data_IF_250946591900
#
_entry.id   IF_250946591900
#
_cell.length_a   1.000
_cell.length_b   1.000
_cell.length_c   1.000
_cell.angle_alpha   90.00
_cell.angle_beta   90.00
_cell.angle_gamma   90.00
#
_symmetry.space_group_name_H-M   'P 1'
#
loop_
_entity.id
_entity.type
_entity.pdbx_description
1 polymer ?
#
# COMPACT_ATOMS: atom_id res chain seq x y z
N UNK A 1 -36.80 13.12 26.22
CA UNK A 1 -36.52 12.73 24.17
C UNK A 1 -34.75 13.28 24.30
N UNK A 2 -34.31 14.11 24.63
CA UNK A 2 -32.92 14.72 23.80
C UNK A 2 -31.67 14.41 24.63
N UNK A 3 -32.31 14.57 25.78
CA UNK A 3 -31.19 13.76 26.98
C UNK A 3 -31.25 12.26 26.80
N UNK A 4 -31.81 11.60 26.65
CA UNK A 4 -31.61 10.36 26.60
C UNK A 4 -30.97 9.51 25.15
N UNK A 5 -30.92 10.70 23.85
CA UNK A 5 -30.03 10.56 23.28
C UNK A 5 -28.71 10.61 23.64
N UNK A 6 -28.20 11.68 24.48
CA UNK A 6 -26.63 11.67 25.16
C UNK A 6 -26.24 10.67 25.74
N UNK A 7 -27.44 9.83 25.99
CA UNK A 7 -27.26 8.75 27.26
C UNK A 7 -26.62 7.78 25.96
N UNK A 8 -26.83 7.29 25.33
CA UNK A 8 -27.40 6.27 24.06
C UNK A 8 -25.95 6.59 23.44
N UNK A 9 -25.44 7.58 23.05
CA UNK A 9 -24.38 7.77 22.55
C UNK A 9 -22.74 8.03 23.12
N UNK A 10 -23.35 7.93 24.37
CA UNK A 10 -21.83 7.75 25.57
C UNK A 10 -21.71 6.45 25.94
N UNK A 11 -20.88 5.64 25.84
CA UNK A 11 -19.82 4.32 26.17
C UNK A 11 -19.99 3.85 27.66
N UNK A 12 -20.30 4.82 28.34
CA UNK A 12 -20.95 4.94 29.87
C UNK A 12 -21.92 4.14 29.70
N UNK A 13 -22.72 4.03 29.20
CA UNK A 13 -24.15 3.17 28.75
C UNK A 13 -24.45 2.58 28.08
N UNK A 14 -24.05 2.98 26.84
CA UNK A 14 -23.71 2.03 25.79
C UNK A 14 -22.15 1.25 25.22
N UNK A 15 -21.72 0.58 26.57
CA UNK A 15 -20.69 -0.46 26.19
C UNK A 15 -20.64 -1.34 25.12
N UNK A 16 -21.11 -1.34 24.30
CA UNK A 16 -21.40 -2.62 23.03
C UNK A 16 -20.92 -1.48 22.08
N UNK A 17 -20.76 -0.07 21.64
CA UNK A 17 -21.10 0.42 20.63
C UNK A 17 -22.58 0.19 20.15
N UNK A 18 -23.42 0.04 20.48
CA UNK A 18 -24.64 -0.27 19.27
C UNK A 18 -25.47 0.98 18.68
N UNK A 19 -26.02 1.03 17.58
CA UNK A 19 -26.88 2.25 17.19
C UNK A 19 -27.64 2.82 18.13
N UNK A 20 -27.78 3.60 18.30
CA UNK A 20 -28.88 4.79 19.03
C UNK A 20 -30.23 4.36 18.70
N UNK A 21 -30.75 4.14 19.48
CA UNK A 21 -32.37 4.10 19.34
C UNK A 21 -33.21 4.54 18.12
N UNK A 22 -33.16 4.45 16.65
CA UNK A 22 -33.14 5.16 15.55
C UNK A 22 -34.92 5.53 15.75
N UNK A 23 -35.42 4.88 16.32
CA UNK A 23 -36.98 5.69 16.47
C UNK A 23 -36.98 6.87 17.71
N UNK A 24 -36.33 6.75 18.37
CA UNK A 24 -35.98 7.42 19.20
C UNK A 24 -35.61 9.09 18.73
N UNK A 25 -34.30 8.69 17.85
CA UNK A 25 -33.80 9.68 17.45
C UNK A 25 -34.67 10.53 16.17
N UNK A 26 -34.91 9.67 15.72
CA UNK A 26 -36.20 10.39 14.46
C UNK A 26 -37.39 11.25 14.67
N UNK A 27 -37.99 10.68 15.80
CA UNK A 27 -38.88 11.04 16.50
C UNK A 27 -38.23 12.34 17.79
N UNK A 28 -36.82 12.32 18.09
CA UNK A 28 -36.13 13.69 18.43
C UNK A 28 -35.68 14.88 16.98
N UNK A 29 -35.89 14.29 16.10
CA UNK A 29 -35.47 15.23 15.22
C UNK A 29 -37.06 15.63 14.71
N UNK A 30 -37.59 14.90 14.48
CA UNK A 30 -39.29 15.31 13.98
C UNK A 30 -39.74 16.69 15.10
N UNK A 31 -39.37 16.27 16.23
CA UNK A 31 -39.98 17.28 17.24
C UNK A 31 -39.31 18.51 17.10
N UNK A 32 -37.75 18.67 16.98
CA UNK A 32 -37.07 19.74 17.30
C UNK A 32 -37.45 20.66 15.68
N UNK A 33 -37.92 19.90 14.46
CA UNK A 33 -38.21 20.23 13.46
C UNK A 33 -39.47 21.01 13.85
N UNK A 34 -40.53 20.41 14.18
CA UNK A 34 -42.11 21.40 14.78
C UNK A 34 -42.26 22.45 15.89
N UNK A 35 -40.92 22.09 16.73
CA UNK A 35 -40.53 23.09 17.67
C UNK A 35 -39.61 24.54 17.14
N UNK A 36 -38.89 24.49 15.73
CA UNK A 36 -38.41 25.62 15.27
C UNK A 36 -39.50 26.24 14.37
N UNK A 37 -40.52 25.06 13.63
CA UNK A 37 -41.91 25.90 13.20
C UNK A 37 -42.61 26.76 14.03
N UNK A 38 -42.73 26.08 15.16
CA UNK A 38 -43.79 26.94 15.97
C UNK A 38 -42.64 28.52 16.40
N UNK A 39 -41.87 28.23 16.82
CA UNK A 39 -40.94 28.94 17.23
C UNK A 39 -40.66 30.71 16.09
N UNK A 40 -40.48 29.98 15.01
CA UNK A 40 -40.39 31.03 13.71
C UNK A 40 -42.16 31.93 13.61
N UNK A 41 -43.08 31.56 14.03
CA UNK A 41 -44.31 32.43 14.20
C UNK A 41 -44.34 33.30 15.23
N UNK A 42 -43.67 32.75 16.40
CA UNK A 42 -43.08 34.30 17.81
C UNK A 42 -43.08 35.30 17.45
N UNK A 43 -43.30 37.03 18.12
CA UNK A 43 -42.67 37.92 18.14
C UNK A 43 -41.52 37.81 18.07
N UNK A 44 -40.73 38.90 17.22
CA UNK A 44 -39.04 39.00 16.93
C UNK A 44 -38.09 38.62 18.60
N UNK A 45 -38.68 39.63 19.05
CA UNK A 45 -38.33 39.63 20.80
C UNK A 45 -38.10 38.50 21.42
N UNK A 46 -39.38 37.50 21.38
CA UNK A 46 -39.06 36.34 22.40
C UNK A 46 -38.61 35.44 21.32
N UNK A 47 -38.40 35.35 20.08
CA UNK A 47 -37.79 34.29 18.82
C UNK A 47 -36.31 33.95 19.40
N UNK A 48 -35.41 34.49 19.22
CA UNK A 48 -34.38 34.84 19.99
C UNK A 48 -33.62 33.72 20.89
N UNK A 49 -34.49 33.92 22.37
CA UNK A 49 -34.09 33.16 23.17
C UNK A 49 -34.68 31.25 22.98
N UNK A 50 -35.76 31.52 22.38
CA UNK A 50 -36.18 30.05 22.18
C UNK A 50 -35.62 29.18 20.98
N UNK A 51 -34.97 29.70 20.49
CA UNK A 51 -33.95 29.46 19.44
C UNK A 51 -32.77 29.10 19.99
N UNK A 52 -32.20 29.73 20.78
CA UNK A 52 -30.74 29.51 21.45
C UNK A 52 -31.17 28.20 22.38
N UNK A 53 -32.30 28.55 23.00
CA UNK A 53 -32.84 27.20 24.25
C UNK A 53 -32.56 25.64 23.35
N UNK A 54 -33.52 26.05 22.24
CA UNK A 54 -33.67 24.69 21.47
C UNK A 54 -31.96 24.33 20.67
N UNK A 55 -31.59 25.05 20.22
CA UNK A 55 -30.09 24.91 19.88
C UNK A 55 -29.25 24.17 21.10
N UNK A 56 -29.34 24.99 22.12
CA UNK A 56 -28.20 24.57 23.49
C UNK A 56 -28.73 22.86 23.95
N UNK A 57 -30.21 22.86 24.01
CA UNK A 57 -30.85 21.54 24.79
C UNK A 57 -30.89 20.39 23.70
N UNK A 58 -31.52 20.83 22.65
CA UNK A 58 -32.00 19.59 21.50
C UNK A 58 -30.75 19.86 20.54
N UNK A 59 -30.76 20.75 19.43
CA UNK A 59 -29.74 19.80 18.17
C UNK A 59 -28.83 19.81 19.06
N UNK A 60 -27.72 20.56 19.46
CA UNK A 60 -26.56 19.28 19.80
C UNK A 60 -26.75 18.34 20.36
N UNK A 61 -27.51 17.86 20.86
CA UNK A 61 -28.00 16.06 20.80
C UNK A 61 -27.91 15.48 19.67
N UNK A 62 -29.09 16.15 19.08
CA UNK A 62 -29.19 15.52 17.85
C UNK A 62 -28.07 15.74 16.90
N UNK A 63 -27.29 16.42 16.74
CA UNK A 63 -26.12 16.61 16.15
C UNK A 63 -24.82 15.47 16.23
N UNK A 64 -24.82 15.46 18.04
CA UNK A 64 -23.78 14.55 18.68
C UNK A 64 -24.01 13.02 17.95
N UNK A 65 -25.62 12.76 18.01
CA UNK A 65 -26.19 11.47 17.70
C UNK A 65 -25.89 11.24 16.29
N UNK A 66 -25.80 12.19 15.37
CA UNK A 66 -25.38 12.24 14.02
C UNK A 66 -24.24 11.86 13.89
N UNK A 67 -23.24 12.31 14.45
CA UNK A 67 -21.75 11.95 14.52
C UNK A 67 -21.66 10.76 15.08
N UNK A 68 -21.99 10.22 15.97
CA UNK A 68 -22.12 8.72 16.68
C UNK A 68 -22.15 8.29 15.39
N UNK A 69 -23.61 8.01 14.88
CA UNK A 69 -23.97 7.49 13.64
C UNK A 69 -23.05 7.06 12.57
N UNK A 70 -22.70 8.13 12.74
CA UNK A 70 -21.63 7.98 11.15
C UNK A 70 -20.47 7.54 11.22
N UNK A 71 -19.82 7.86 13.10
CA UNK A 71 -18.71 6.49 13.48
C UNK A 71 -19.08 5.20 13.34
N UNK A 72 -20.18 4.76 13.72
CA UNK A 72 -20.37 3.33 13.89
C UNK A 72 -20.91 2.89 12.37
N UNK A 73 -21.44 4.19 11.36
CA UNK A 73 -21.67 3.01 10.56
C UNK A 73 -20.01 3.18 9.19
N UNK A 74 -19.24 3.74 9.40
CA UNK A 74 -17.75 3.96 8.99
C UNK A 74 -17.06 2.69 10.03
N UNK A 75 -17.11 2.56 11.23
CA UNK A 75 -16.57 1.57 12.03
C UNK A 75 -17.03 0.24 11.50
N UNK A 76 -18.30 -0.08 11.65
CA UNK A 76 -18.83 -1.31 11.02
C UNK A 76 -17.88 -1.67 9.74
N UNK A 77 -18.13 -0.68 8.62
CA UNK A 77 -17.61 -0.49 7.23
C UNK A 77 -16.25 -1.35 7.44
N UNK A 78 -15.35 -0.50 8.04
CA UNK A 78 -13.65 -0.84 8.23
C UNK A 78 -13.89 -2.63 9.02
N UNK A 79 -14.90 -2.82 9.95
CA UNK A 79 -14.84 -4.21 10.51
C UNK A 79 -14.80 -5.25 9.11
N UNK A 80 -16.14 -5.10 8.63
CA UNK A 80 -16.36 -6.12 7.03
C UNK A 80 -15.04 -6.01 6.25
N UNK A 81 -14.68 -5.26 5.80
CA UNK A 81 -13.28 -4.73 5.10
C UNK A 81 -11.91 -5.52 5.46
N UNK A 82 -11.75 -5.49 7.12
CA UNK A 82 -10.78 -6.11 7.96
C UNK A 82 -11.00 -7.56 8.33
N UNK A 83 -12.67 -8.20 7.91
CA UNK A 83 -12.70 -9.80 7.85
C UNK A 83 -12.31 -10.13 6.69
N UNK A 84 -12.43 -9.25 5.41
CA UNK A 84 -12.13 -10.16 4.07
C UNK A 84 -10.65 -9.82 3.81
N UNK A 85 -9.73 -8.62 4.35
CA UNK A 85 -8.63 -8.73 4.15
C UNK A 85 -7.83 -9.77 4.98
N UNK A 86 -8.69 -10.50 6.21
CA UNK A 86 -8.14 -10.83 7.23
C UNK A 86 -7.88 -12.70 6.71
N UNK A 87 -9.43 -12.77 5.85
CA UNK A 87 -9.52 -14.17 4.99
C UNK A 87 -8.63 -13.85 3.56
N UNK A 88 -8.13 -13.04 3.17
CA UNK A 88 -6.85 -13.32 2.07
C UNK A 88 -5.56 -14.13 2.65
N UNK A 89 -5.34 -13.09 4.28
CA UNK A 89 -4.13 -13.41 4.42
C UNK A 89 -4.04 -14.70 4.48
N UNK A 90 -5.27 -15.36 5.62
CA UNK A 90 -5.18 -16.60 6.05
C UNK A 90 -5.23 -17.65 4.63
N UNK A 91 -5.98 -17.59 3.85
CA UNK A 91 -5.93 -18.13 2.76
C UNK A 91 -5.22 -18.09 1.71
N UNK A 92 -4.00 -17.09 2.30
CA UNK A 92 -2.65 -16.95 1.23
C UNK A 92 -3.22 -16.44 -0.20
N UNK A 93 -3.81 -15.81 -0.14
CA UNK A 93 -4.71 -15.31 -1.70
C UNK A 93 -3.87 -13.90 -2.26
N UNK A 94 -2.51 -13.96 -2.07
CA UNK A 94 -1.36 -12.42 -2.30
C UNK A 94 -2.07 -12.17 -3.69
N UNK A 95 -1.49 -12.87 -4.77
CA UNK A 95 -1.81 -12.06 -6.05
C UNK A 95 -2.81 -11.50 -6.90
N UNK A 96 -4.55 -12.15 -6.37
CA UNK A 96 -5.50 -11.59 -6.83
C UNK A 96 -5.93 -10.26 -6.36
N UNK A 97 -6.23 -10.00 -5.29
CA UNK A 97 -7.15 -8.90 -4.41
C UNK A 97 -6.67 -8.50 -3.27
N UNK A 98 -5.37 -8.57 -2.52
CA UNK A 98 -4.83 -8.44 -1.70
C UNK A 98 -4.87 -6.90 -1.50
N UNK A 99 -4.13 -6.31 -2.31
CA UNK A 99 -3.98 -4.96 -2.75
C UNK A 99 -5.31 -4.17 -3.05
N UNK A 100 -6.10 -4.62 -3.73
CA UNK A 100 -7.62 -3.78 -3.26
C UNK A 100 -7.48 -3.56 -1.92
N UNK A 101 -8.08 -4.79 -1.54
CA UNK A 101 -8.84 -4.89 -0.11
C UNK A 101 -8.10 -4.27 1.10
N UNK A 102 -6.58 -3.78 0.62
CA UNK A 102 -5.20 -3.15 1.74
C UNK A 102 -5.93 -1.76 1.39
N UNK A 103 -6.04 -1.82 0.03
CA UNK A 103 -6.04 0.12 0.04
C UNK A 103 -7.56 0.32 0.19
N UNK A 104 -8.79 -0.55 0.37
CA UNK A 104 -9.58 -0.13 0.61
C UNK A 104 -9.77 -0.53 2.00
N UNK A 105 -9.35 -0.71 3.34
CA UNK A 105 -9.01 -0.43 4.23
C UNK A 105 -8.50 0.25 4.84
N UNK A 106 -7.72 0.61 3.85
CA UNK A 106 -6.95 2.27 4.21
C UNK A 106 -7.51 3.54 3.80
N UNK A 107 -8.23 3.62 2.75
CA UNK A 107 -9.26 4.69 2.64
C UNK A 107 -10.07 5.00 3.71
N UNK A 108 -10.99 3.64 4.07
CA UNK A 108 -12.30 3.80 4.80
C UNK A 108 -11.32 4.08 6.65
N UNK A 109 -10.54 3.77 6.94
CA UNK A 109 -9.43 3.91 8.06
C UNK A 109 -9.26 5.74 8.04
N UNK A 110 -8.72 6.39 6.76
CA UNK A 110 -8.25 7.71 7.46
C UNK A 110 -9.86 8.38 6.52
N UNK A 111 -11.15 8.04 6.45
CA UNK A 111 -12.17 8.71 6.13
C UNK A 111 -12.61 8.40 7.73
N UNK A 112 -12.56 6.93 8.68
CA UNK A 112 -13.58 7.27 9.85
C UNK A 112 -12.26 8.35 10.59
N UNK A 113 -11.18 8.49 10.78
CA UNK A 113 -10.56 9.52 11.46
C UNK A 113 -11.00 10.95 11.48
N UNK A 114 -11.52 11.33 10.76
CA UNK A 114 -12.34 12.47 10.27
C UNK A 114 -13.53 12.26 10.70
N UNK A 115 -14.39 11.71 10.72
CA UNK A 115 -15.52 10.97 11.51
C UNK A 115 -15.59 11.20 12.76
N UNK A 116 -14.67 10.56 13.32
CA UNK A 116 -14.37 10.31 14.47
C UNK A 116 -13.62 11.73 15.82
N UNK A 117 -13.88 12.59 15.00
CA UNK A 117 -13.57 13.57 15.96
C UNK A 117 -14.38 14.78 15.88
N UNK A 118 -15.78 14.25 15.19
CA UNK A 118 -16.99 14.62 15.66
C UNK A 118 -17.61 13.97 16.39
N UNK A 119 -17.26 13.08 16.94
CA UNK A 119 -18.11 12.36 17.70
C UNK A 119 -17.40 12.79 19.53
N UNK A 120 -18.79 12.72 20.13
CA UNK A 120 -18.59 13.45 21.43
C UNK A 120 -18.30 12.81 22.98
N UNK A 121 -17.11 13.46 23.70
CA UNK A 121 -16.36 12.14 24.62
C UNK A 121 -15.61 11.20 24.22
N UNK A 122 -14.31 11.62 24.82
CA UNK A 122 -12.91 11.04 24.50
C UNK A 122 -13.31 9.47 24.66
N UNK A 123 -13.95 9.25 26.02
CA UNK A 123 -14.12 7.50 26.23
C UNK A 123 -14.53 6.97 25.09
N UNK A 124 -16.05 7.52 24.34
CA UNK A 124 -16.63 7.05 23.31
C UNK A 124 -15.88 6.87 22.10
N UNK A 125 -14.75 7.88 21.56
CA UNK A 125 -13.93 8.10 20.70
C UNK A 125 -12.52 6.86 20.68
N UNK A 126 -12.40 6.69 21.99
CA UNK A 126 -11.46 5.37 22.35
C UNK A 126 -12.09 4.08 22.02
N UNK A 127 -13.41 3.83 22.35
CA UNK A 127 -13.58 2.68 22.55
C UNK A 127 -14.35 2.18 21.09
N UNK A 128 -14.38 3.07 20.15
CA UNK A 128 -15.19 3.09 18.72
C UNK A 128 -13.62 2.78 18.03
N UNK A 129 -12.55 3.52 18.30
CA UNK A 129 -10.75 3.49 17.59
C UNK A 129 -10.09 2.07 17.96
N UNK A 130 -10.58 1.27 19.34
CA UNK A 130 -10.09 0.62 19.77
C UNK A 130 -10.96 -0.83 19.37
N UNK A 131 -12.42 -0.81 18.91
CA UNK A 131 -12.95 -1.62 18.30
C UNK A 131 -12.55 -2.24 16.55
N UNK A 132 -12.86 -0.84 16.02
CA UNK A 132 -12.69 -0.92 14.33
C UNK A 132 -11.68 -0.49 14.23
N UNK A 133 -10.36 0.60 14.55
CA UNK A 133 -9.24 0.96 13.69
C UNK A 133 -8.44 0.05 14.05
N UNK A 134 -8.18 -0.32 15.81
CA UNK A 134 -6.65 -1.11 15.77
C UNK A 134 -6.59 -2.25 15.05
N UNK A 135 -7.54 -3.02 14.67
CA UNK A 135 -7.51 -4.25 14.60
C UNK A 135 -6.82 -4.16 13.21
N UNK A 136 -7.70 -3.02 12.26
CA UNK A 136 -7.82 -3.15 10.99
C UNK A 136 -5.95 -2.41 10.54
N UNK A 137 -5.46 -1.65 11.30
CA UNK A 137 -3.98 -1.16 11.11
C UNK A 137 -3.45 -2.63 11.47
N UNK A 138 -3.10 -3.10 12.37
CA UNK A 138 -2.79 -4.19 12.54
C UNK A 138 -2.36 -5.67 11.59
N UNK A 139 -3.49 -5.62 11.20
CA UNK A 139 -3.74 -6.51 9.96
C UNK A 139 -2.95 -5.82 8.78
N UNK A 140 -3.45 -4.69 8.51
CA UNK A 140 -2.77 -4.16 7.61
C UNK A 140 -0.84 -3.98 7.33
N UNK A 141 -0.80 -3.71 8.54
CA UNK A 141 1.33 -3.70 8.81
C UNK A 141 1.62 -4.64 7.94
N UNK A 142 0.98 -6.52 8.71
CA UNK A 142 1.43 -7.32 7.91
C UNK A 142 1.83 -7.65 6.71
N UNK A 143 0.83 -7.27 6.01
CA UNK A 143 0.96 -7.17 4.31
C UNK A 143 1.39 -6.28 3.93
N UNK A 144 1.65 -4.78 4.39
CA UNK A 144 1.94 -3.64 4.01
C UNK A 144 3.39 -3.58 2.90
N UNK A 145 4.47 -4.10 3.36
CA UNK A 145 5.34 -4.33 2.72
C UNK A 145 5.14 -5.01 1.23
N UNK A 146 4.16 -6.53 1.08
CA UNK A 146 4.43 -6.69 -0.11
C UNK A 146 2.88 -6.35 -0.79
N UNK A 147 2.18 -5.26 -0.46
CA UNK A 147 1.20 -4.59 -1.53
C UNK A 147 2.13 -3.25 -2.03
N UNK A 148 2.96 -2.77 -0.81
CA UNK A 148 4.37 -1.68 -1.43
C UNK A 148 5.04 -2.45 -2.53
N UNK A 149 5.19 -3.72 -2.54
CA UNK A 149 6.02 -4.25 -3.86
C UNK A 149 5.40 -4.46 -4.97
N UNK A 150 4.08 -4.74 -4.64
CA UNK A 150 3.18 -5.57 -5.35
C UNK A 150 2.69 -3.92 -6.49
N UNK A 151 2.43 -3.07 -6.00
CA UNK A 151 2.06 -1.75 -6.54
C UNK A 151 2.99 -1.31 -7.58
N UNK A 152 4.16 -1.61 -6.93
CA UNK A 152 5.58 -1.13 -7.70
C UNK A 152 5.43 -2.31 -9.52
N UNK A 153 5.28 -3.34 -8.75
CA UNK A 153 5.42 -4.29 -10.06
C UNK A 153 4.35 -4.26 -11.06
N UNK A 154 3.66 -3.57 -10.65
CA UNK A 154 1.80 -3.58 -11.09
C UNK A 154 2.03 -2.50 -12.21
N UNK A 155 2.85 -1.24 -11.61
CA UNK A 155 3.09 0.10 -12.62
C UNK A 155 4.49 -0.36 -13.73
N UNK A 156 5.01 -1.28 -13.55
CA UNK A 156 6.34 -1.21 -14.12
C UNK A 156 5.66 -2.80 -14.98
N UNK A 157 4.57 -3.33 -15.03
CA UNK A 157 4.11 -3.77 -15.84
C UNK A 157 2.74 -2.95 -16.78
N UNK A 158 2.36 -1.65 -16.22
CA UNK A 158 1.57 -0.59 -16.84
C UNK A 158 2.43 -0.13 -17.93
N UNK A 159 3.99 0.12 -17.80
CA UNK A 159 4.85 0.89 -18.53
C UNK A 159 5.78 -0.35 -19.24
N UNK A 160 5.61 -1.46 -19.59
CA UNK A 160 6.15 -2.50 -20.33
C UNK A 160 4.68 -2.26 -21.35
N UNK A 161 3.37 -2.26 -21.27
CA UNK A 161 2.45 -2.14 -22.00
C UNK A 161 2.22 -0.99 -22.86
N UNK A 162 3.09 -0.17 -22.97
CA UNK A 162 3.08 1.25 -23.61
C UNK A 162 3.74 1.07 -24.98
N UNK A 163 3.21 1.77 -26.19
CA UNK A 163 3.71 1.80 -27.48
C UNK A 163 5.49 2.36 -26.96
N UNK A 164 6.40 2.82 -26.36
CA UNK A 164 7.22 3.51 -25.98
C UNK A 164 7.53 3.07 -24.39
N UNK A 165 8.63 2.29 -23.96
CA UNK A 165 8.55 2.25 -22.98
C UNK A 165 9.82 3.44 -22.26
N UNK A 166 9.54 3.76 -20.82
CA UNK A 166 10.59 4.22 -20.52
C UNK A 166 11.56 3.45 -19.62
N UNK A 167 12.38 3.04 -20.34
CA UNK A 167 13.74 2.21 -19.89
C UNK A 167 14.27 2.65 -18.56
N UNK A 168 14.27 4.41 -17.99
CA UNK A 168 15.13 4.46 -17.19
C UNK A 168 14.10 4.44 -15.70
N UNK A 169 12.40 4.74 -15.92
CA UNK A 169 11.28 4.46 -14.63
C UNK A 169 11.68 2.91 -14.87
N UNK A 170 11.46 1.85 -15.60
CA UNK A 170 11.66 0.30 -15.71
C UNK A 170 12.69 -0.08 -14.45
N UNK A 171 13.97 0.62 -14.82
CA UNK A 171 14.75 0.21 -13.54
C UNK A 171 14.55 0.86 -12.30
N UNK A 172 13.95 1.71 -12.55
CA UNK A 172 13.65 2.44 -11.28
C UNK A 172 12.40 1.77 -10.31
N UNK A 173 11.50 1.25 -11.06
CA UNK A 173 10.45 0.41 -10.46
C UNK A 173 11.14 -1.04 -10.37
N UNK A 174 12.20 -1.61 -11.18
CA UNK A 174 12.61 -3.22 -10.77
C UNK A 174 13.19 -3.08 -9.75
N UNK A 175 14.25 -1.76 -9.59
CA UNK A 175 15.31 -1.79 -8.05
C UNK A 175 14.49 -1.52 -7.03
N UNK A 176 13.61 -0.73 -6.97
CA UNK A 176 12.35 -0.60 -6.02
C UNK A 176 11.55 -1.83 -5.80
N UNK A 177 11.28 -2.43 -6.18
CA UNK A 177 10.71 -3.85 -6.14
C UNK A 177 12.08 -4.95 -5.19
N UNK A 178 13.11 -5.34 -5.78
CA UNK A 178 13.90 -6.02 -5.87
C UNK A 178 14.36 -5.57 -4.34
N UNK A 179 14.44 -4.31 -3.89
CA UNK A 179 14.73 -3.80 -2.13
C UNK A 179 13.52 -4.60 -1.35
N UNK A 180 12.15 -4.43 -2.03
CA UNK A 180 11.15 -4.96 -0.70
C UNK A 180 11.07 -6.49 -0.54
N UNK A 181 11.56 -6.83 -2.00
CA UNK A 181 11.54 -8.54 -2.04
C UNK A 181 11.71 -9.41 -0.60
N UNK A 182 13.31 -9.16 -0.67
CA UNK A 182 13.81 -9.78 0.83
C UNK A 182 12.97 -9.67 2.49
N UNK A 183 12.48 -8.49 2.51
CA UNK A 183 11.24 -8.34 3.62
C UNK A 183 9.43 -8.69 3.62
N UNK A 184 9.58 -9.61 2.36
CA UNK A 184 8.14 -9.91 2.52
C UNK A 184 7.94 -11.17 2.26
N UNK A 185 6.95 -11.52 3.30
CA UNK A 185 6.66 -12.72 3.91
C UNK A 185 5.27 -12.75 3.52
N UNK A 186 4.76 -13.59 3.30
CA UNK A 186 4.83 -15.35 2.92
C UNK A 186 6.25 -15.23 1.78
N UNK A 187 6.75 -16.32 1.89
CA UNK A 187 7.93 -16.43 0.79
C UNK A 187 7.16 -16.99 -1.07
N UNK A 188 6.53 -17.80 -0.88
CA UNK A 188 5.71 -17.83 -1.95
C UNK A 188 4.44 -16.53 -2.86
N UNK A 189 4.69 -15.46 -1.87
CA UNK A 189 4.10 -14.22 -2.64
C UNK A 189 5.50 -13.28 -2.68
N UNK A 190 6.44 -13.29 -1.95
CA UNK A 190 7.85 -12.72 -2.45
C UNK A 190 8.29 -13.52 -3.87
N UNK A 191 8.15 -14.96 -4.37
CA UNK A 191 8.44 -15.79 -5.08
C UNK A 191 7.81 -15.26 -6.52
N UNK A 192 6.58 -14.89 -6.32
CA UNK A 192 5.38 -14.48 -6.99
C UNK A 192 5.76 -13.58 -7.79
N UNK A 193 6.16 -11.84 -7.36
CA UNK A 193 6.69 -10.98 -7.80
C UNK A 193 7.74 -11.02 -8.45
N UNK A 194 8.82 -11.91 -7.59
CA UNK A 194 10.16 -11.92 -8.42
C UNK A 194 10.15 -13.03 -9.53
N UNK A 195 9.09 -13.62 -9.47
CA UNK A 195 8.67 -13.89 -10.98
C UNK A 195 8.57 -13.22 -12.10
N UNK A 196 7.84 -11.91 -11.80
CA UNK A 196 7.47 -10.84 -12.62
C UNK A 196 8.05 -9.96 -12.75
N UNK A 197 9.53 -9.98 -11.60
CA UNK A 197 10.21 -8.62 -11.81
C UNK A 197 11.38 -9.55 -12.95
N UNK A 198 11.73 -10.55 -13.15
CA UNK A 198 12.44 -11.35 -14.00
C UNK A 198 12.43 -11.86 -15.22
N UNK A 199 11.04 -11.73 -15.28
CA UNK A 199 9.89 -11.60 -16.39
C UNK A 199 9.87 -10.23 -17.20
N UNK A 200 9.69 -9.27 -16.73
CA UNK A 200 10.25 -8.19 -17.30
C UNK A 200 11.60 -7.71 -17.61
N UNK A 201 12.68 -8.20 -16.57
CA UNK A 201 13.86 -7.99 -16.69
C UNK A 201 14.11 -8.73 -18.28
N UNK A 202 13.76 -9.91 -18.12
CA UNK A 202 14.15 -10.80 -19.35
C UNK A 202 13.93 -9.81 -20.97
N UNK A 203 12.43 -9.53 -20.70
CA UNK A 203 11.49 -8.58 -21.85
C UNK A 203 12.41 -7.43 -22.33
N UNK A 204 13.00 -6.43 -21.39
CA UNK A 204 14.07 -5.67 -21.29
C UNK A 204 15.03 -6.20 -22.23
N UNK A 205 15.95 -6.76 -21.64
CA UNK A 205 17.12 -7.92 -22.00
C UNK A 205 16.98 -7.88 -24.06
N UNK A 206 15.82 -8.30 -24.20
CA UNK A 206 15.14 -8.86 -25.57
C UNK A 206 15.36 -7.57 -26.17
N UNK A 207 14.60 -6.55 -25.68
CA UNK A 207 14.68 -5.10 -26.24
C UNK A 207 16.15 -4.65 -26.37
N UNK A 208 16.97 -4.49 -25.52
CA UNK A 208 18.32 -3.75 -25.45
C UNK A 208 19.25 -4.12 -26.20
N UNK A 209 19.72 -5.39 -25.64
CA UNK A 209 21.08 -6.00 -26.69
C UNK A 209 20.72 -6.27 -28.25
N UNK A 210 19.63 -6.33 -28.89
CA UNK A 210 19.60 -6.61 -30.38
C UNK A 210 20.10 -5.08 -30.86
N UNK A 211 19.77 -3.82 -30.35
CA UNK A 211 20.72 -2.51 -31.12
C UNK A 211 21.81 -1.81 -31.06
N UNK A 212 22.45 -3.23 -29.89
CA UNK A 212 23.50 -2.57 -29.45
C UNK A 212 24.98 -3.29 -30.29
N UNK A 213 26.01 -1.98 -30.82
CA UNK A 213 26.64 -2.54 -31.61
C UNK A 213 28.21 -2.91 -30.95
N UNK A 214 28.18 -2.47 -29.50
CA UNK A 214 29.38 -2.53 -28.90
C UNK A 214 29.93 -3.40 -28.03
N UNK A 215 30.77 -3.52 -27.15
CA UNK A 215 31.18 -5.04 -25.96
C UNK A 215 29.77 -5.30 -25.48
N UNK A 216 29.14 -6.70 -25.59
CA UNK A 216 28.09 -7.64 -24.79
C UNK A 216 28.96 -8.45 -23.80
N UNK A 217 28.04 -8.06 -22.99
CA UNK A 217 28.07 -9.37 -22.00
C UNK A 217 27.85 -10.89 -22.05
N UNK A 218 28.87 -11.66 -22.47
CA UNK A 218 29.08 -12.92 -22.72
C UNK A 218 29.04 -14.04 -21.76
N UNK A 219 29.14 -13.61 -20.91
CA UNK A 219 29.04 -14.08 -19.05
C UNK A 219 29.56 -13.16 -17.81
N UNK A 220 29.04 -14.49 -17.13
CA UNK A 220 29.91 -13.95 -15.64
C UNK A 220 30.26 -14.65 -14.82
N UNK A 221 30.67 -14.56 -14.20
CA UNK A 221 31.33 -15.81 -12.80
C UNK A 221 31.71 -14.93 -11.88
N UNK A 222 32.09 -15.96 -10.73
CA UNK A 222 32.71 -15.35 -9.51
C UNK A 222 34.31 -15.76 -9.39
N UNK A 223 35.01 -15.14 -8.41
CA UNK A 223 35.84 -15.58 -7.91
C UNK A 223 35.51 -16.33 -6.64
N UNK A 224 34.41 -16.04 -6.04
CA UNK A 224 34.28 -16.17 -4.58
C UNK A 224 32.82 -16.80 -4.00
N UNK A 225 32.12 -17.10 -5.07
CA UNK A 225 30.55 -17.91 -4.99
C UNK A 225 29.44 -16.55 -5.30
N UNK A 226 30.12 -15.52 -6.02
CA UNK A 226 29.57 -14.42 -6.01
C UNK A 226 28.92 -13.82 -4.51
N UNK A 227 29.81 -13.91 -3.67
CA UNK A 227 30.23 -13.04 -2.24
C UNK A 227 30.33 -11.76 -2.69
N UNK A 228 31.45 -11.29 -3.39
CA UNK A 228 32.17 -10.06 -3.16
C UNK A 228 32.31 -9.87 -4.72
N UNK A 229 33.25 -10.47 -5.10
CA UNK A 229 33.84 -10.39 -6.43
C UNK A 229 33.17 -11.00 -7.79
N UNK A 230 32.72 -10.15 -8.64
CA UNK A 230 32.03 -10.80 -10.06
C UNK A 230 32.45 -10.17 -10.83
N UNK A 231 33.36 -11.32 -12.13
CA UNK A 231 34.24 -11.27 -13.20
C UNK A 231 33.28 -10.94 -14.15
N UNK A 232 33.12 -10.15 -15.18
CA UNK A 232 32.32 -10.04 -16.31
C UNK A 232 33.00 -10.07 -17.58
N UNK A 233 32.51 -10.91 -18.15
CA UNK A 233 33.50 -11.44 -19.58
C UNK A 233 32.50 -10.62 -20.72
N UNK A 234 33.48 -9.62 -21.62
CA UNK A 234 32.71 -8.93 -22.46
C UNK A 234 33.12 -9.58 -23.69
N UNK A 235 32.36 -9.91 -24.79
CA UNK A 235 32.78 -9.89 -26.13
C UNK A 235 33.25 -8.75 -27.01
N UNK A 236 33.98 -8.89 -26.65
CA UNK A 236 34.86 -7.27 -28.28
C UNK A 236 34.91 -7.84 -29.50
N UNK A 237 34.08 -8.79 -30.01
CA UNK A 237 34.09 -9.52 -31.28
C UNK A 237 35.35 -10.31 -32.15
N UNK A 238 36.34 -9.62 -31.66
CA UNK A 238 37.49 -10.75 -32.06
C UNK A 238 38.20 -11.11 -30.67
N UNK A 239 38.10 -11.06 -29.54
CA UNK A 239 38.35 -11.74 -28.61
C UNK A 239 37.41 -11.48 -26.59
N UNK A 240 37.43 -12.82 -26.27
CA UNK A 240 36.77 -11.84 -24.77
C UNK A 240 37.88 -10.86 -23.89
N UNK A 241 37.01 -9.71 -23.43
CA UNK A 241 37.88 -9.65 -22.27
C UNK A 241 37.02 -10.14 -21.08
N UNK A 242 38.28 -9.93 -19.81
CA UNK A 242 37.43 -9.99 -18.53
C UNK A 242 38.17 -8.94 -17.55
N UNK A 243 37.10 -8.40 -17.03
CA UNK A 243 36.67 -7.57 -16.20
C UNK A 243 36.10 -7.90 -15.17
N UNK A 244 36.76 -7.02 -13.57
CA UNK A 244 36.28 -7.61 -12.27
C UNK A 244 35.60 -6.38 -11.64
N UNK A 245 34.47 -6.99 -11.29
CA UNK A 245 33.42 -5.96 -10.19
C UNK A 245 33.23 -6.47 -8.75
N UNK A 246 32.65 -5.68 -7.75
CA UNK A 246 32.13 -6.00 -6.76
C UNK A 246 30.98 -5.81 -6.52
N UNK A 247 30.12 -6.81 -5.59
CA UNK A 247 28.92 -6.87 -5.42
C UNK A 247 28.88 -5.96 -4.19
N UNK A 248 27.90 -5.53 -4.01
CA UNK A 248 27.73 -4.89 -2.74
C UNK A 248 27.39 -5.76 -1.54
N UNK A 249 26.81 -6.81 -1.95
CA UNK A 249 26.01 -7.43 -1.21
C UNK A 249 26.16 -9.37 -1.87
N UNK A 250 26.71 -10.20 -1.31
CA UNK A 250 26.00 -11.89 -1.29
C UNK A 250 24.82 -11.70 -2.40
N UNK A 251 25.01 -12.67 -3.53
CA UNK A 251 23.81 -12.84 -4.51
C UNK A 251 23.80 -14.15 -3.74
N UNK A 252 22.58 -14.03 -2.88
CA UNK A 252 22.52 -15.33 -2.24
C UNK A 252 21.33 -16.41 -3.50
N UNK A 253 21.13 -17.83 -3.21
CA UNK A 253 20.43 -18.65 -3.71
C UNK A 253 18.81 -18.17 -3.51
N UNK A 254 18.14 -17.67 -5.18
CA UNK A 254 17.15 -17.50 -5.22
C UNK A 254 17.30 -15.72 -4.93
N UNK A 255 17.92 -15.62 -5.35
CA UNK A 255 18.24 -13.85 -5.02
C UNK A 255 18.26 -12.75 -6.08
N UNK A 256 17.62 -11.90 -6.59
CA UNK A 256 18.00 -11.07 -7.86
C UNK A 256 18.98 -9.76 -7.14
N UNK A 257 19.92 -9.45 -8.16
CA UNK A 257 20.24 -8.10 -7.70
C UNK A 257 20.32 -7.30 -8.88
N UNK A 258 20.19 -5.66 -8.84
CA UNK A 258 20.26 -5.05 -9.82
C UNK A 258 21.58 -4.16 -9.47
N UNK A 259 22.06 -4.34 -10.72
CA UNK A 259 23.92 -4.20 -10.62
C UNK A 259 24.25 -3.27 -11.72
N UNK A 260 24.60 -1.79 -11.49
CA UNK A 260 25.47 -1.41 -12.63
C UNK A 260 26.88 -1.13 -13.10
N UNK A 261 27.64 -1.25 -14.29
CA UNK A 261 29.00 -1.02 -14.07
C UNK A 261 29.62 -0.46 -15.93
N UNK A 262 30.74 0.33 -15.59
CA UNK A 262 31.29 0.81 -16.69
C UNK A 262 32.33 0.08 -17.03
N UNK A 263 32.00 -0.14 -18.49
CA UNK A 263 33.13 -1.13 -19.37
C UNK A 263 33.82 -0.09 -20.77
N UNK A 264 34.42 0.46 -21.25
CA UNK A 264 35.34 1.12 -22.60
C UNK A 264 33.82 2.29 -23.00
N UNK A 265 33.60 3.13 -22.03
CA UNK A 265 32.72 4.23 -22.46
C UNK A 265 31.22 3.80 -22.15
N UNK A 266 30.31 2.99 -21.81
CA UNK A 266 29.14 2.52 -21.44
C UNK A 266 28.67 2.10 -20.05
N UNK A 267 28.12 2.46 -19.69
CA UNK A 267 27.41 1.60 -18.35
C UNK A 267 25.99 0.63 -18.97
N UNK A 268 26.58 -0.45 -18.28
CA UNK A 268 25.77 -1.51 -18.37
C UNK A 268 24.88 -1.52 -16.98
N UNK A 269 23.33 -1.68 -17.13
CA UNK A 269 22.76 -1.53 -15.89
C UNK A 269 21.79 -3.38 -16.22
N UNK A 270 22.19 -3.62 -14.89
CA UNK A 270 21.97 -5.79 -15.39
C UNK A 270 21.20 -6.36 -13.95
N UNK A 271 20.04 -6.91 -14.46
CA UNK A 271 19.38 -7.40 -13.20
C UNK A 271 19.54 -9.23 -13.23
N UNK A 272 20.60 -9.38 -12.04
CA UNK A 272 21.18 -10.97 -11.67
C UNK A 272 19.98 -11.67 -11.27
N UNK A 273 20.21 -12.91 -11.10
CA UNK A 273 19.35 -13.78 -10.60
C UNK A 273 19.98 -15.10 -10.53
N UNK A 274 19.95 -15.61 -9.39
CA UNK A 274 20.41 -16.79 -8.98
C UNK A 274 19.93 -17.80 -8.90
N UNK A 275 19.35 -18.55 -9.63
CA UNK A 275 18.53 -19.83 -9.92
C UNK A 275 18.91 -21.15 -9.72
N UNK A 276 20.48 -21.64 -9.68
CA UNK A 276 21.23 -22.44 -8.96
C UNK A 276 21.65 -21.80 -7.62
N UNK A 277 21.83 -23.40 -6.34
CA UNK A 277 22.04 -23.09 -4.88
C UNK A 277 23.61 -23.53 -5.36
N UNK A 278 24.39 -24.13 -6.35
CA UNK A 278 25.97 -24.47 -6.48
C UNK A 278 26.42 -22.97 -6.50
N UNK A 279 27.21 -22.52 -5.80
CA UNK A 279 27.96 -20.79 -5.61
C UNK A 279 28.91 -20.64 -6.74
N UNK A 280 29.14 -21.39 -7.49
CA UNK A 280 30.43 -21.90 -8.69
C UNK A 280 28.99 -21.37 -9.86
N UNK A 281 27.70 -21.75 -10.50
CA UNK A 281 27.19 -21.83 -11.34
C UNK A 281 27.25 -20.25 -11.21
N UNK A 282 27.38 -19.62 -12.69
CA UNK A 282 26.38 -18.32 -12.70
C UNK A 282 25.38 -18.06 -12.46
N UNK A 283 24.84 -16.55 -12.31
CA UNK A 283 23.50 -15.97 -12.12
C UNK A 283 23.24 -15.76 -13.77
N UNK A 284 21.78 -16.60 -13.72
CA UNK A 284 21.48 -15.46 -15.49
C UNK A 284 21.58 -14.55 -14.65
N UNK A 285 21.59 -13.34 -16.17
CA UNK A 285 21.63 -12.77 -16.39
C UNK A 285 20.89 -11.20 -17.46
N UNK A 286 19.93 -10.41 -17.05
CA UNK A 286 19.49 -9.89 -17.94
C UNK A 286 19.94 -8.22 -18.32
N UNK A 287 20.39 -7.76 -19.47
CA UNK A 287 21.02 -6.73 -19.39
C UNK A 287 19.61 -5.90 -19.40
N UNK A 288 19.61 -4.65 -18.93
CA UNK A 288 18.63 -3.60 -18.74
C UNK A 288 18.59 -2.56 -19.33
N UNK A 289 19.60 -2.09 -19.35
CA UNK A 289 20.35 -1.08 -20.37
C UNK A 289 21.57 -0.91 -20.50
N UNK A 290 21.75 -0.27 -21.93
CA UNK A 290 23.33 -0.04 -22.12
C UNK A 290 23.09 1.44 -22.63
N UNK A 291 23.75 2.32 -22.23
CA UNK A 291 23.49 3.82 -22.10
C UNK A 291 25.72 4.30 -22.44
N UNK A 292 25.65 5.38 -23.28
CA UNK A 292 26.74 5.66 -23.16
C UNK A 292 27.29 6.59 -22.55
N UNK A 293 28.40 6.59 -21.97
CA UNK A 293 28.94 7.60 -21.18
C UNK A 293 29.68 9.07 -22.08
N UNK A 294 28.66 9.86 -21.41
CA UNK A 294 29.11 10.96 -22.34
C UNK A 294 30.40 11.29 -21.73
N UNK A 295 31.23 12.22 -22.23
CA UNK A 295 32.51 12.67 -22.03
C UNK A 295 32.78 13.78 -21.64
#
# INVERSE_FOLDING_TARGET
MARSLKWQISVESNKQLAMPDMILFNNTKSAYKNALAEVSKLPKDKRANYYARLDANVKVHIDRSIAFIDALTGGKKIETLTKELDYLIREEIYMIRMDDAYHEVSAEVRKQAILLYRVYGKSTREAILAKYKKPAEVLKEKVSLFVTAKDIVDAAKAEMQKDEIDIYNMIGYLGDANYYLPKIYPIHARDALQSDIITMARELSEIAEPLFEGPMIAWMNTEDGFKETLSVHFDMGDHIEKEYYTLEKPLEYKGTELISFDFYGFEYTVLLYKDDPNEWISPSIYTLDITEIAE
#
